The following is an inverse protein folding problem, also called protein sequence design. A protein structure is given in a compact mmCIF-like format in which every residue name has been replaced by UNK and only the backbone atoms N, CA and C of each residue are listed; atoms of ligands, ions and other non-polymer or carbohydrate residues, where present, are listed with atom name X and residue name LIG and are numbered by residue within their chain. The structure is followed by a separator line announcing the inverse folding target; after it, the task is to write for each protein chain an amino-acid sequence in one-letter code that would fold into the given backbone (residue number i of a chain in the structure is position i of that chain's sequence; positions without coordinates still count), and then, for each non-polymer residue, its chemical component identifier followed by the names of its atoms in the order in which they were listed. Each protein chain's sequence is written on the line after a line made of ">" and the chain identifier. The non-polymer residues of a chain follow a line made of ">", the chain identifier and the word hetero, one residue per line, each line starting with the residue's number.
data_IF_941741959008
#
_entry.id   IF_941741959008
#
_cell.length_a   1.000
_cell.length_b   1.000
_cell.length_c   1.000
_cell.angle_alpha   90.00
_cell.angle_beta   90.00
_cell.angle_gamma   90.00
#
_symmetry.space_group_name_H-M   'P 1'
#
loop_
_entity.id
_entity.type
_entity.pdbx_description
1 polymer ?
#
# COMPACT_ATOMS: atom_id res chain seq x y z
N UNK A 1 4.64 -17.49 -5.83
CA UNK A 1 5.38 -18.30 -6.96
C UNK A 1 4.92 -17.05 -8.17
N UNK A 2 3.94 -17.08 -8.38
CA UNK A 2 3.67 -16.36 -9.33
C UNK A 2 4.05 -15.02 -9.12
N UNK A 3 4.43 -14.03 -8.45
CA UNK A 3 5.24 -12.98 -8.31
C UNK A 3 6.54 -12.89 -8.44
N UNK A 4 7.40 -14.20 -8.22
CA UNK A 4 8.71 -14.52 -8.07
C UNK A 4 8.82 -14.77 -9.86
N UNK A 5 8.10 -15.26 -10.73
CA UNK A 5 8.03 -15.78 -11.90
C UNK A 5 7.68 -14.65 -12.57
N UNK A 6 6.86 -13.61 -12.41
CA UNK A 6 6.50 -12.20 -13.22
C UNK A 6 7.90 -11.76 -12.69
N UNK A 7 8.57 -11.48 -11.73
CA UNK A 7 10.06 -10.46 -11.66
C UNK A 7 10.70 -11.22 -12.47
N UNK A 8 11.14 -12.47 -12.82
CA UNK A 8 11.94 -13.25 -14.14
C UNK A 8 11.69 -12.98 -15.19
N UNK A 9 10.30 -12.64 -15.47
CA UNK A 9 10.05 -12.45 -16.80
C UNK A 9 10.58 -11.03 -17.13
N UNK A 10 10.39 -10.10 -16.04
CA UNK A 10 10.50 -8.54 -16.10
C UNK A 10 12.39 -8.33 -15.98
N UNK A 11 12.84 -9.15 -16.26
CA UNK A 11 14.48 -9.57 -16.03
C UNK A 11 15.05 -8.77 -15.17
N UNK A 12 14.46 -8.73 -13.90
CA UNK A 12 14.29 -7.92 -12.40
C UNK A 12 15.49 -9.49 -11.79
N UNK A 13 16.86 -9.09 -11.03
CA UNK A 13 17.26 -10.20 -10.01
C UNK A 13 16.64 -10.50 -9.13
N UNK A 14 15.90 -11.52 -9.25
CA UNK A 14 15.09 -12.33 -7.92
C UNK A 14 16.51 -12.90 -6.91
N UNK A 15 16.57 -12.25 -5.92
CA UNK A 15 17.46 -12.88 -4.70
C UNK A 15 16.74 -13.67 -4.14
N UNK A 16 17.03 -14.85 -3.42
CA UNK A 16 16.36 -15.48 -2.36
C UNK A 16 17.14 -14.75 -1.20
N UNK A 17 16.34 -14.76 -0.07
CA UNK A 17 16.80 -14.35 0.90
C UNK A 17 17.91 -14.28 1.90
N UNK A 18 18.95 -15.23 1.52
CA UNK A 18 19.80 -15.16 2.20
C UNK A 18 20.90 -14.16 2.44
N UNK A 19 21.46 -13.49 0.44
CA UNK A 19 22.57 -12.69 0.24
C UNK A 19 21.88 -11.36 -0.23
N UNK A 20 21.68 -10.19 0.56
CA UNK A 20 21.23 -9.33 0.07
C UNK A 20 22.36 -7.96 0.42
N UNK A 21 23.31 -7.49 -0.19
CA UNK A 21 24.39 -7.10 -0.26
C UNK A 21 23.27 -5.61 -1.61
N UNK A 22 23.23 -4.36 -0.56
CA UNK A 22 22.80 -3.32 -0.98
C UNK A 22 23.86 -2.81 -2.20
N UNK A 23 23.94 -3.12 -3.30
CA UNK A 23 24.21 -2.84 -4.60
C UNK A 23 23.69 -1.02 -4.58
N UNK A 24 24.65 0.11 -4.73
CA UNK A 24 24.39 1.54 -4.81
C UNK A 24 23.46 1.28 -6.65
N UNK A 25 22.39 1.80 -6.16
CA UNK A 25 21.10 2.07 -7.51
C UNK A 25 20.55 0.58 -8.14
N UNK A 26 21.01 0.05 -7.53
CA UNK A 26 19.86 -1.57 -7.93
C UNK A 26 18.76 -1.42 -7.52
N UNK A 27 17.77 -1.72 -8.39
CA UNK A 27 16.89 -2.94 -7.50
C UNK A 27 16.67 -3.93 -7.01
N UNK A 28 16.56 -4.12 -5.70
CA UNK A 28 16.56 -5.43 -5.16
C UNK A 28 15.41 -5.90 -4.45
N UNK A 29 14.97 -7.24 -4.82
CA UNK A 29 13.80 -7.83 -4.96
C UNK A 29 14.28 -8.97 -3.50
N UNK A 30 13.28 -9.15 -2.77
CA UNK A 30 13.49 -9.50 -1.15
C UNK A 30 12.30 -10.33 -1.24
N UNK A 31 12.08 -11.83 -1.26
CA UNK A 31 11.06 -12.37 -0.81
C UNK A 31 11.44 -12.72 0.85
N UNK A 32 10.36 -12.38 1.64
CA UNK A 32 10.73 -13.24 2.64
C UNK A 32 8.58 -14.04 3.42
N UNK A 33 8.91 -14.71 3.87
CA UNK A 33 7.84 -15.54 4.02
C UNK A 33 7.29 -14.97 5.94
N UNK A 34 5.81 -14.72 6.21
CA UNK A 34 4.97 -14.51 7.09
C UNK A 34 4.43 -15.90 7.76
N UNK A 35 4.31 -16.40 8.56
CA UNK A 35 3.78 -17.69 9.08
C UNK A 35 2.52 -17.18 9.90
N UNK A 36 2.70 -16.49 10.67
CA UNK A 36 1.82 -15.70 11.09
C UNK A 36 0.52 -15.27 10.48
N UNK A 37 -0.71 -15.63 10.52
CA UNK A 37 -2.18 -15.54 9.47
C UNK A 37 -2.39 -14.38 10.23
N UNK A 38 -2.85 -13.37 9.03
CA UNK A 38 -3.63 -12.04 8.75
C UNK A 38 -2.55 -11.47 8.20
N UNK A 39 -3.33 -10.10 7.78
CA UNK A 39 -2.56 -8.74 7.08
C UNK A 39 -1.82 -8.33 7.98
N UNK A 40 -2.39 -7.93 9.10
CA UNK A 40 -1.40 -7.28 10.45
C UNK A 40 -0.34 -8.11 10.72
N UNK A 41 0.00 -8.98 10.39
CA UNK A 41 1.39 -9.88 10.57
C UNK A 41 2.29 -9.41 9.47
N UNK A 42 1.94 -9.77 8.53
CA UNK A 42 2.26 -9.65 7.17
C UNK A 42 3.04 -7.91 7.07
N UNK A 43 1.90 -6.96 7.65
CA UNK A 43 2.52 -5.40 7.26
C UNK A 43 3.48 -5.74 8.73
N UNK A 44 3.43 -6.12 9.65
CA UNK A 44 4.48 -5.84 10.52
C UNK A 44 5.63 -6.60 10.77
N UNK A 45 5.47 -7.65 9.57
CA UNK A 45 6.98 -8.13 9.12
C UNK A 45 7.58 -7.00 7.99
N UNK A 46 6.82 -6.76 7.67
CA UNK A 46 7.52 -5.53 6.15
C UNK A 46 8.35 -4.62 6.62
N UNK A 47 7.30 -3.39 8.50
CA UNK A 47 8.24 -3.16 8.90
C UNK A 47 9.24 -3.24 9.23
N UNK A 48 9.96 -4.55 10.08
CA UNK A 48 10.89 -4.99 10.98
C UNK A 48 11.66 -5.45 9.74
N UNK A 49 11.57 -5.51 8.56
CA UNK A 49 12.40 -6.06 7.53
C UNK A 49 12.70 -5.00 6.31
N UNK A 50 12.42 -3.25 6.98
CA UNK A 50 12.89 -2.08 6.65
C UNK A 50 14.48 -1.67 7.04
N UNK A 51 14.86 -2.55 8.38
CA UNK A 51 16.50 -1.99 8.40
C UNK A 51 16.93 -0.58 9.02
N UNK A 52 17.45 -0.15 8.53
CA UNK A 52 17.92 1.58 8.45
C UNK A 52 17.27 2.33 7.34
N UNK A 53 16.03 2.33 6.48
CA UNK A 53 15.58 2.72 5.13
C UNK A 53 14.73 4.03 6.09
N UNK A 54 14.41 4.89 5.33
CA UNK A 54 13.73 5.97 5.99
C UNK A 54 12.42 6.01 5.40
N UNK A 55 12.04 5.61 4.35
CA UNK A 55 10.72 5.41 3.98
C UNK A 55 9.96 4.17 3.48
N UNK A 56 8.91 3.43 3.31
CA UNK A 56 8.08 2.48 3.45
C UNK A 56 6.88 2.65 2.43
N UNK A 57 6.79 2.00 1.29
CA UNK A 57 5.98 2.49 0.56
C UNK A 57 4.55 1.28 0.57
N UNK A 58 3.67 0.94 1.18
CA UNK A 58 2.74 -0.33 1.18
C UNK A 58 1.65 -0.18 -0.64
N UNK A 59 1.53 -1.62 -1.00
CA UNK A 59 0.78 -1.69 -2.26
C UNK A 59 0.22 -3.40 -1.98
N UNK A 60 -0.82 -3.74 -2.52
CA UNK A 60 -1.33 -4.61 -2.41
C UNK A 60 -1.12 -5.34 -3.53
N UNK A 61 -0.89 -6.92 -3.74
CA UNK A 61 -0.62 -7.61 -4.65
C UNK A 61 -1.67 -8.05 -5.87
N UNK A 62 -2.35 -7.38 -5.95
CA UNK A 62 -3.83 -7.48 -6.89
C UNK A 62 -3.74 -5.76 -7.77
N UNK A 63 -2.74 -4.64 -7.25
CA UNK A 63 -2.64 -3.69 -7.41
C UNK A 63 -1.35 -3.51 -8.45
N UNK A 64 -1.76 -2.31 -9.67
CA UNK A 64 -0.71 -1.78 -10.25
C UNK A 64 -0.52 -0.59 -10.71
N UNK A 65 0.42 -0.47 -9.74
CA UNK A 65 0.96 1.46 -9.92
C UNK A 65 0.89 1.89 -11.31
N UNK A 66 0.41 3.29 -11.46
CA UNK A 66 0.32 4.03 -12.64
C UNK A 66 2.09 4.47 -12.98
N UNK A 67 2.35 4.95 -14.05
CA UNK A 67 3.59 5.52 -14.35
C UNK A 67 3.96 7.01 -13.08
N UNK A 68 5.09 6.81 -12.52
CA UNK A 68 5.23 8.40 -12.10
C UNK A 68 4.47 8.59 -10.35
N UNK A 69 3.89 7.41 -10.53
CA UNK A 69 3.09 7.22 -8.80
C UNK A 69 4.02 7.19 -7.82
N UNK A 70 5.41 6.38 -7.79
CA UNK A 70 6.18 6.18 -6.40
C UNK A 70 6.48 7.74 -6.61
N UNK A 71 7.04 8.69 -7.69
CA UNK A 71 7.46 9.63 -7.70
C UNK A 71 6.46 10.73 -7.12
N UNK A 72 5.41 11.01 -7.17
CA UNK A 72 4.51 11.68 -6.90
C UNK A 72 4.32 11.83 -5.27
N UNK A 73 4.08 10.49 -4.56
CA UNK A 73 4.34 10.03 -2.99
C UNK A 73 5.45 10.40 -2.38
N UNK A 74 6.72 10.24 -3.04
CA UNK A 74 8.18 11.15 -2.26
C UNK A 74 8.23 12.40 -2.42
N UNK A 75 7.87 13.15 -3.65
CA UNK A 75 7.78 14.47 -3.82
C UNK A 75 6.69 15.19 -2.76
N UNK A 76 5.58 14.50 -2.68
CA UNK A 76 4.68 15.49 -1.86
C UNK A 76 5.31 14.99 -0.46
N UNK A 77 5.79 14.15 0.18
CA UNK A 77 6.11 13.89 1.08
C UNK A 77 7.36 14.98 1.60
N UNK A 78 7.97 15.11 0.51
CA UNK A 78 9.87 15.51 0.78
C UNK A 78 9.03 17.38 1.04
N UNK A 79 8.37 17.91 0.41
CA UNK A 79 7.73 19.10 -0.08
C UNK A 79 6.81 19.53 1.59
N UNK A 80 6.68 18.21 1.77
CA UNK A 80 5.64 19.07 3.10
C UNK A 80 6.05 18.53 4.26
N UNK A 81 6.67 17.37 4.69
CA UNK A 81 7.27 16.66 5.66
C UNK A 81 6.47 15.84 6.36
N UNK A 82 5.08 15.47 5.60
CA UNK A 82 4.11 14.99 6.36
C UNK A 82 4.96 13.49 6.95
N UNK A 83 4.14 12.42 7.83
CA UNK A 83 4.31 11.08 8.04
C UNK A 83 3.95 10.19 7.51
N UNK A 84 3.30 10.65 6.35
CA UNK A 84 2.37 9.63 5.59
C UNK A 84 1.66 10.26 4.70
N UNK A 85 1.66 9.71 3.44
CA UNK A 85 0.54 10.40 2.09
C UNK A 85 0.31 8.84 1.58
N UNK A 86 -1.05 9.19 1.37
CA UNK A 86 -1.85 8.29 0.92
C UNK A 86 -2.74 8.32 -0.58
N UNK A 87 -2.28 7.31 -2.05
CA UNK A 87 -3.15 7.94 -2.91
C UNK A 87 -4.15 7.32 -3.41
N UNK A 88 -5.10 7.76 -4.56
CA UNK A 88 -6.07 6.96 -4.68
C UNK A 88 -5.98 5.41 -5.57
N UNK A 89 -6.60 4.05 -5.17
CA UNK A 89 -6.89 3.21 -5.58
C UNK A 89 -8.18 3.49 -6.70
N UNK A 90 -8.43 3.12 -8.35
CA UNK A 90 -9.06 3.35 -9.02
C UNK A 90 -9.40 1.64 -9.47
N UNK A 91 -10.34 1.16 -9.48
CA UNK A 91 -11.37 0.18 -10.24
C UNK A 91 -10.63 0.02 -11.84
N UNK A 92 -10.03 -0.89 -11.92
CA UNK A 92 -10.12 -1.31 -13.71
C UNK A 92 -10.64 -2.56 -13.93
N UNK A 93 -11.68 -2.50 -14.42
CA UNK A 93 -12.87 -3.78 -14.61
C UNK A 93 -12.15 -4.62 -15.60
N UNK A 94 -12.45 -6.01 -15.46
CA UNK A 94 -12.04 -6.74 -16.25
C UNK A 94 -12.93 -6.94 -17.67
N UNK A 95 -14.44 -6.48 -17.55
CA UNK A 95 -15.31 -6.48 -18.02
C UNK A 95 -16.03 -5.43 -18.17
N UNK A 96 -16.76 -4.67 -18.88
CA UNK A 96 -17.69 -3.48 -18.95
C UNK A 96 -18.75 -4.01 -17.71
N UNK A 97 -18.69 -3.49 -16.63
CA UNK A 97 -19.71 -3.11 -15.45
C UNK A 97 -21.43 -3.18 -15.80
N UNK A 98 -21.94 -4.02 -15.55
CA UNK A 98 -23.57 -3.71 -15.49
C UNK A 98 -24.13 -2.42 -15.30
N UNK A 99 -25.06 -1.79 -15.33
CA UNK A 99 -25.31 -0.86 -14.79
C UNK A 99 -25.84 -0.95 -13.41
N UNK A 100 -26.37 -1.58 -12.99
CA UNK A 100 -26.66 -1.61 -11.42
C UNK A 100 -25.29 -1.47 -10.64
N UNK A 101 -24.37 -2.08 -11.23
CA UNK A 101 -23.01 -1.87 -10.84
C UNK A 101 -22.12 -0.57 -10.75
N UNK A 102 -22.20 -0.14 -11.61
CA UNK A 102 -22.06 1.71 -12.35
C UNK A 102 -22.39 2.57 -11.40
N UNK A 103 -23.57 2.18 -10.95
CA UNK A 103 -25.00 2.91 -10.68
C UNK A 103 -24.78 2.72 -8.59
N UNK A 104 -24.12 1.86 -7.96
CA UNK A 104 -24.05 1.51 -6.82
C UNK A 104 -22.42 1.63 -5.97
N UNK A 105 -21.90 2.47 -7.38
CA UNK A 105 -20.33 2.70 -7.09
C UNK A 105 -19.32 2.07 -5.85
N UNK A 106 -19.80 0.59 -6.02
CA UNK A 106 -19.31 -0.61 -5.27
C UNK A 106 -18.00 -0.47 -5.04
N UNK A 107 -17.09 -0.34 -6.21
CA UNK A 107 -15.82 -0.38 -6.11
C UNK A 107 -15.33 0.93 -6.37
N UNK A 108 -16.27 2.05 -6.55
CA UNK A 108 -15.49 3.63 -6.25
C UNK A 108 -15.20 4.09 -5.26
N UNK A 109 -13.76 4.12 -4.90
CA UNK A 109 -13.57 5.05 -3.31
C UNK A 109 -13.07 6.43 -3.65
N UNK A 110 -13.43 7.30 -3.00
CA UNK A 110 -13.55 8.86 -2.53
C UNK A 110 -12.22 8.92 -2.92
N UNK A 111 -12.47 10.28 -3.65
CA UNK A 111 -10.61 11.04 -3.78
C UNK A 111 -11.02 12.16 -3.52
N UNK A 112 -9.55 13.27 -3.02
CA UNK A 112 -9.70 14.57 -2.48
C UNK A 112 -8.62 15.03 -2.78
N UNK A 113 -8.28 16.70 -3.35
CA UNK A 113 -7.39 17.66 -3.80
C UNK A 113 -6.07 16.94 -3.10
N UNK A 114 -5.09 16.85 -4.02
CA UNK A 114 -3.46 17.17 -3.06
C UNK A 114 -3.42 18.37 -2.17
N UNK A 115 -2.78 17.75 -1.20
CA UNK A 115 -2.16 17.86 -0.32
C UNK A 115 -3.32 18.04 1.12
N UNK A 116 -4.77 17.47 0.75
CA UNK A 116 -5.76 17.43 1.76
C UNK A 116 -5.48 16.49 2.81
N UNK A 117 -5.37 16.75 3.76
CA UNK A 117 -5.14 16.86 5.35
C UNK A 117 -6.28 15.71 5.61
N UNK A 118 -5.86 13.81 5.84
CA UNK A 118 -6.93 12.63 5.95
C UNK A 118 -6.50 12.21 7.67
N UNK A 119 -7.61 11.98 8.53
CA UNK A 119 -7.12 11.53 9.71
C UNK A 119 -6.80 10.21 9.46
N UNK A 120 -7.07 9.20 8.49
CA UNK A 120 -7.13 7.97 8.21
C UNK A 120 -6.98 7.80 6.74
N UNK A 121 -6.03 6.56 6.37
CA UNK A 121 -6.00 6.11 4.87
C UNK A 121 -5.79 4.43 5.21
N UNK A 122 -5.99 3.84 3.88
CA UNK A 122 -5.82 2.54 3.69
C UNK A 122 -4.93 2.25 3.21
N UNK A 123 -3.91 1.22 3.92
CA UNK A 123 -3.14 0.67 3.28
C UNK A 123 -2.19 0.68 1.54
N UNK A 124 -3.30 0.16 0.98
CA UNK A 124 -2.82 0.03 -0.01
C UNK A 124 -2.18 0.85 -1.27
N UNK A 125 -2.00 2.12 -1.05
CA UNK A 125 -1.92 3.06 -1.54
C UNK A 125 -0.98 3.55 -0.16
N UNK A 126 0.43 3.82 0.80
CA UNK A 126 0.61 4.48 1.72
C UNK A 126 1.99 4.68 1.42
N UNK A 127 2.58 5.34 1.45
CA UNK A 127 4.12 5.77 2.25
C UNK A 127 4.24 6.37 3.62
N UNK A 128 4.76 5.79 4.36
CA UNK A 128 5.24 6.06 5.98
C UNK A 128 6.47 6.47 6.21
N UNK A 129 6.88 7.62 6.96
CA UNK A 129 7.97 8.06 7.25
C UNK A 129 8.48 7.23 8.31
N UNK A 130 9.40 6.20 8.30
CA UNK A 130 9.69 5.25 8.91
C UNK A 130 10.17 5.87 10.22
N UNK A 131 11.07 6.79 10.24
CA UNK A 131 11.28 7.88 11.30
C UNK A 131 10.49 7.75 12.40
N UNK A 132 9.17 8.27 11.82
CA UNK A 132 8.15 9.09 13.05
C UNK A 132 7.77 7.54 13.44
N UNK A 133 7.18 6.44 12.52
CA UNK A 133 6.69 5.04 12.61
C UNK A 133 7.58 4.27 14.05
N UNK A 134 8.92 4.73 13.63
CA UNK A 134 9.80 3.83 15.00
C UNK A 134 9.85 4.32 16.59
N UNK A 135 9.62 5.88 16.10
CA UNK A 135 9.73 6.72 17.48
C UNK A 135 8.03 6.96 18.18
N UNK A 136 7.11 6.86 17.02
CA UNK A 136 6.11 6.47 17.40
C UNK A 136 5.48 5.07 18.42
N UNK A 137 6.68 4.51 18.10
CA UNK A 137 6.37 2.88 18.63
C UNK A 137 4.96 2.19 17.66
N UNK A 138 4.99 2.58 16.38
CA UNK A 138 3.44 2.34 15.47
C UNK A 138 3.52 0.77 15.12
N UNK A 139 2.53 0.03 15.48
CA UNK A 139 2.75 -1.35 14.56
C UNK A 139 1.16 -1.64 14.32
N UNK A 140 0.68 -2.70 13.40
CA UNK A 140 -0.58 -3.15 12.95
C UNK A 140 -1.23 -3.97 13.76
N UNK A 141 -1.98 -3.78 14.84
CA UNK A 141 -2.74 -4.50 15.49
C UNK A 141 -3.38 -5.98 14.83
N UNK A 142 -2.30 -6.90 15.43
CA UNK A 142 -2.63 -8.18 15.07
C UNK A 142 -4.04 -8.59 15.67
N UNK A 143 -4.95 -8.18 16.36
CA UNK A 143 -6.23 -8.60 17.30
C UNK A 143 -7.35 -8.55 16.18
N UNK A 144 -7.07 -7.43 15.01
CA UNK A 144 -8.05 -7.32 14.03
C UNK A 144 -8.00 -8.69 12.96
N UNK A 145 -7.10 -9.49 12.99
CA UNK A 145 -6.92 -11.07 12.16
C UNK A 145 -7.18 -10.53 10.57
N UNK A 146 -8.48 -11.28 10.57
CA UNK A 146 -9.25 -11.80 9.14
C UNK A 146 -10.52 -10.68 8.93
N UNK A 147 -10.73 -9.56 9.99
CA UNK A 147 -11.37 -8.67 9.99
C UNK A 147 -11.38 -7.57 9.13
N UNK A 148 -9.85 -7.35 9.26
CA UNK A 148 -9.67 -6.05 8.61
C UNK A 148 -10.01 -4.70 9.09
N UNK A 149 -9.60 -3.36 8.77
CA UNK A 149 -9.68 -2.52 9.62
C UNK A 149 -8.55 -2.06 10.40
N UNK A 150 -7.89 -2.86 10.35
CA UNK A 150 -5.77 -3.09 10.64
C UNK A 150 -4.98 -1.43 10.56
N UNK A 151 -5.34 -1.04 9.16
CA UNK A 151 -5.07 0.15 8.28
C UNK A 151 -5.78 1.41 8.83
N UNK A 152 -6.82 1.37 8.98
CA UNK A 152 -8.03 2.54 9.63
C UNK A 152 -7.53 2.80 10.84
N UNK A 153 -7.08 1.89 11.93
CA UNK A 153 -6.54 1.80 13.52
C UNK A 153 -5.32 2.25 13.50
N UNK A 154 -4.26 1.56 12.43
CA UNK A 154 -2.95 1.96 12.45
C UNK A 154 -3.17 3.54 11.98
N UNK A 155 -3.29 4.00 10.97
CA UNK A 155 -3.22 5.20 10.38
C UNK A 155 -4.08 6.26 11.71
N UNK A 156 -5.08 6.21 12.30
CA UNK A 156 -5.71 6.38 13.33
C UNK A 156 -4.28 6.83 14.71
N UNK A 157 -3.70 6.01 14.68
CA UNK A 157 -2.88 5.85 15.96
C UNK A 157 -1.69 6.92 15.07
N UNK A 158 -1.28 7.06 14.17
CA UNK A 158 -0.03 7.79 13.27
C UNK A 158 -0.93 9.47 13.61
N UNK A 159 -1.83 9.33 13.37
CA UNK A 159 -2.40 11.04 13.61
C UNK A 159 -2.70 11.19 15.08
N UNK A 160 -3.49 10.30 15.84
CA UNK A 160 -3.49 10.35 17.25
C UNK A 160 -1.54 11.11 17.88
N UNK A 161 -0.77 10.37 17.31
CA UNK A 161 0.82 11.02 17.55
C UNK A 161 1.03 11.83 17.27
N UNK A 162 0.71 12.80 16.44
CA UNK A 162 0.88 14.20 16.21
C UNK A 162 1.33 13.58 14.18
N UNK A 163 0.82 12.72 14.08
CA UNK A 163 1.71 12.38 12.66
C UNK A 163 0.72 13.14 11.76
N UNK A 164 0.91 13.52 10.45
CA UNK A 164 0.30 14.10 9.27
C UNK A 164 -0.07 13.25 8.18
N UNK A 165 -1.31 12.90 7.82
CA UNK A 165 -1.58 12.17 6.62
C UNK A 165 -1.85 13.10 5.72
N UNK A 166 -1.01 13.24 4.49
CA UNK A 166 -1.71 13.62 3.31
C UNK A 166 -2.12 13.23 1.74
N UNK A 167 -3.18 13.23 1.02
CA UNK A 167 -3.82 12.64 -0.18
C UNK A 167 -2.69 13.22 -1.29
N UNK A 168 -2.07 12.52 -2.12
CA UNK A 168 -1.59 12.70 -3.07
C UNK A 168 -2.67 12.20 -4.51
N UNK A 169 -3.36 13.06 -5.37
CA UNK A 169 -4.16 12.22 -6.11
C UNK A 169 -3.80 11.74 -7.56
N UNK A 170 -2.28 12.35 -7.74
CA UNK A 170 -1.33 11.95 -8.54
C UNK A 170 -0.98 10.74 -8.64
N UNK A 171 -0.57 10.08 -7.15
CA UNK A 171 -0.08 9.15 -7.22
C UNK A 171 -1.07 8.02 -7.23
N UNK A 172 -1.34 7.28 -8.14
CA UNK A 172 -2.25 6.49 -9.11
C UNK A 172 -2.45 4.98 -9.02
N UNK A 173 -3.10 4.23 -8.11
CA UNK A 173 -2.69 2.55 -8.14
C UNK A 173 -4.31 1.99 -8.55
N UNK A 174 -4.29 0.65 -9.55
CA UNK A 174 -5.31 0.47 -10.12
C UNK A 174 -5.67 -0.73 -9.39
N UNK A 175 -6.61 -1.09 -9.16
CA UNK A 175 -7.05 -2.57 -8.27
C UNK A 175 -8.20 -3.69 -9.82
N UNK A 176 -7.62 -4.32 -9.86
CA UNK A 176 -7.87 -5.23 -10.78
C UNK A 176 -9.46 -6.01 -10.61
N UNK A 177 -10.18 -5.75 -10.99
CA UNK A 177 -12.42 -6.35 -10.58
C UNK A 177 -11.98 -6.93 -11.76
N UNK A 178 -11.75 -8.38 -11.49
CA UNK A 178 -12.28 -9.97 -12.29
C UNK A 178 -13.73 -9.14 -12.44
N UNK A 179 -14.49 -10.18 -13.60
CA UNK A 179 -15.74 -10.42 -13.71
C UNK A 179 -16.74 -10.81 -12.68
N UNK A 180 -15.80 -11.86 -11.87
CA UNK A 180 -16.26 -12.97 -10.71
C UNK A 180 -16.58 -12.13 -9.58
N UNK A 181 -16.28 -11.13 -9.36
CA UNK A 181 -16.57 -9.77 -8.23
C UNK A 181 -17.82 -8.94 -8.43
N UNK A 182 -18.11 -8.98 -9.77
CA UNK A 182 -18.99 -7.92 -10.37
C UNK A 182 -20.63 -8.80 -10.61
N UNK A 183 -20.83 -9.75 -9.66
CA UNK A 183 -22.22 -10.35 -9.32
C UNK A 183 -22.60 -10.40 -8.02
N UNK A 184 -23.98 -10.07 -8.01
CA UNK A 184 -24.49 -10.00 -7.03
C UNK A 184 -24.38 -10.96 -6.18
N UNK A 185 -24.17 -11.79 -5.83
CA UNK A 185 -23.85 -12.70 -4.41
C UNK A 185 -22.39 -12.40 -3.89
N UNK A 186 -21.10 -11.65 -4.71
CA UNK A 186 -20.65 -10.92 -4.41
C UNK A 186 -20.46 -9.67 -3.49
N UNK A 187 -21.41 -9.02 -4.48
CA UNK A 187 -21.69 -7.84 -3.41
C UNK A 187 -22.64 -7.31 -2.31
#
# INVERSE_FOLDING_TARGET
>A
EAALAAAADAGVPVRSSAEGADEPGGVGLRYVVEERPGVAAVRNRALDETGGRDLLVFIDDDEEPEPGWLAALVELWASTGCQAVAGPVIPAYEVEPEAWVRQGEFFVRRTWPTGTVRPVAASNCLLLDLGFVRRAGLRFDEAFGATGGEDTLFTRRLSAAGGVIRWCDEARVRDHVPASRLTRPWI
#
